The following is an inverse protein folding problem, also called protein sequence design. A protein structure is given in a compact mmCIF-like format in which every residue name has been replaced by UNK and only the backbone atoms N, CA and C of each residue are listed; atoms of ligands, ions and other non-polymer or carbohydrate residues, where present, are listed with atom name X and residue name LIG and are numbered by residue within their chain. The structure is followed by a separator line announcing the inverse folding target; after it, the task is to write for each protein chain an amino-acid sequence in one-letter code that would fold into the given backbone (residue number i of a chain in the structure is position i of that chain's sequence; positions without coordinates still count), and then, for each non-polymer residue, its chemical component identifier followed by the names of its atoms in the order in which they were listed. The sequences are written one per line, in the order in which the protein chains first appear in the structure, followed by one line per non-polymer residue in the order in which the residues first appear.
data_IF_584889408168
#
_entry.id   IF_584889408168
#
_cell.length_a   1.000
_cell.length_b   1.000
_cell.length_c   1.000
_cell.angle_alpha   90.00
_cell.angle_beta   90.00
_cell.angle_gamma   90.00
#
_symmetry.space_group_name_H-M   'P 1'
#
loop_
_entity.id
_entity.type
_entity.pdbx_description
1 polymer ?
#
# COMPACT_ATOMS: atom_id res chain seq x y z
N UNK A 1 7.31 -0.29 7.03
CA UNK A 1 7.09 -1.50 7.11
C UNK A 1 5.80 -1.65 6.77
N UNK A 2 5.51 -2.48 5.91
CA UNK A 2 4.18 -2.81 5.47
C UNK A 2 3.34 -3.95 6.08
N UNK A 3 2.47 -3.84 6.64
CA UNK A 3 1.69 -4.17 7.57
C UNK A 3 0.37 -4.94 7.39
N UNK A 4 0.38 -6.11 7.14
CA UNK A 4 -1.66 -6.72 6.77
C UNK A 4 -2.25 -6.64 8.17
N UNK A 5 -2.71 -5.36 8.52
CA UNK A 5 -3.58 -5.22 10.04
C UNK A 5 -4.90 -5.48 9.92
N UNK A 6 -5.68 -6.19 10.62
CA UNK A 6 -6.82 -6.67 10.36
C UNK A 6 -7.85 -5.01 11.25
N UNK A 7 -7.23 -4.30 11.36
CA UNK A 7 -7.63 -2.71 12.02
C UNK A 7 -8.30 -2.00 10.29
N UNK A 8 -9.39 -1.65 11.44
CA UNK A 8 -10.38 -0.77 10.13
C UNK A 8 -9.45 0.63 9.77
N UNK A 9 -10.55 0.86 8.53
CA UNK A 9 -9.23 2.01 7.82
C UNK A 9 -9.66 3.23 8.60
N UNK A 10 -10.25 3.29 10.05
CA UNK A 10 -10.21 4.27 10.41
C UNK A 10 -9.06 4.47 11.49
N UNK A 11 -8.26 3.40 11.92
CA UNK A 11 -7.52 3.05 13.40
C UNK A 11 -6.25 3.35 12.30
N UNK A 12 -6.25 3.25 10.90
CA UNK A 12 -4.72 3.51 10.11
C UNK A 12 -5.07 5.11 9.76
N UNK A 13 -5.98 5.63 9.68
CA UNK A 13 -5.98 7.27 9.69
C UNK A 13 -5.55 7.78 10.57
N UNK A 14 -5.78 7.57 11.83
CA UNK A 14 -5.82 7.95 13.08
C UNK A 14 -4.22 7.80 13.26
N UNK A 15 -3.32 6.36 12.70
CA UNK A 15 -1.72 6.12 12.72
C UNK A 15 -1.13 7.48 11.70
N UNK A 16 -2.14 7.92 11.01
CA UNK A 16 -1.47 9.52 9.83
C UNK A 16 -0.97 8.18 8.27
N UNK A 17 -2.19 7.32 8.45
CA UNK A 17 -1.74 6.53 7.02
C UNK A 17 -2.75 6.56 6.03
N UNK A 18 -2.82 6.55 4.85
CA UNK A 18 -3.77 7.13 3.91
C UNK A 18 -4.10 5.54 2.83
N UNK A 19 -5.14 5.32 2.54
CA UNK A 19 -5.35 3.79 1.72
C UNK A 19 -6.06 4.26 0.35
N UNK A 20 -5.00 3.56 -0.55
CA UNK A 20 -5.74 3.55 -1.46
C UNK A 20 -6.20 2.59 -2.02
N UNK A 21 -6.89 2.54 -2.64
CA UNK A 21 -7.90 1.51 -3.48
C UNK A 21 -6.99 0.53 -4.65
N UNK A 22 -6.81 -0.18 -5.05
CA UNK A 22 -6.18 -1.17 -5.95
C UNK A 22 -7.12 -1.99 -6.38
N UNK A 23 -7.14 -2.90 -7.68
CA UNK A 23 -7.90 -3.97 -7.78
C UNK A 23 -7.80 -5.04 -7.04
N UNK A 24 -6.78 -5.59 -6.33
CA UNK A 24 -6.16 -6.74 -5.53
C UNK A 24 -6.62 -6.62 -4.23
N UNK A 25 -6.63 -5.26 -3.87
CA UNK A 25 -6.92 -4.66 -2.47
C UNK A 25 -6.44 -3.38 -2.09
N UNK A 26 -6.58 -2.86 -0.41
CA UNK A 26 -6.33 -1.28 -0.32
C UNK A 26 -4.90 -1.38 0.19
N UNK A 27 -4.07 -0.64 -0.44
CA UNK A 27 -2.79 -0.58 0.37
C UNK A 27 -2.53 1.07 1.23
N UNK A 28 -2.24 0.97 2.28
CA UNK A 28 -1.71 1.91 3.15
C UNK A 28 -0.44 2.16 3.56
N UNK A 29 -0.35 3.44 3.02
CA UNK A 29 0.74 4.28 3.19
C UNK A 29 1.00 5.46 4.27
N UNK A 30 2.05 5.73 4.57
CA UNK A 30 2.29 7.22 5.64
C UNK A 30 1.65 8.54 5.06
N UNK A 31 1.09 9.27 5.18
CA UNK A 31 0.58 10.38 4.87
C UNK A 31 1.80 11.24 4.22
N UNK A 32 2.62 11.25 5.51
CA UNK A 32 4.41 11.89 5.18
C UNK A 32 5.65 11.12 4.58
N UNK A 33 6.20 11.57 3.89
CA UNK A 33 7.90 11.00 3.81
C UNK A 33 7.44 9.87 2.28
N UNK A 34 6.14 9.87 1.85
CA UNK A 34 5.98 9.35 0.65
C UNK A 34 5.63 10.42 -0.34
N UNK A 35 6.21 10.15 -1.74
CA UNK A 35 5.14 10.64 -2.71
C UNK A 35 4.85 9.78 -3.63
N UNK A 36 3.38 10.18 -3.79
CA UNK A 36 2.56 9.25 -4.63
C UNK A 36 2.35 10.05 -6.25
N UNK A 37 2.21 8.90 -6.97
CA UNK A 37 2.04 9.06 -8.49
C UNK A 37 0.29 9.01 -8.43
N UNK A 38 0.08 9.69 -9.28
CA UNK A 38 -1.44 9.82 -9.85
C UNK A 38 -2.39 9.00 -10.00
N UNK A 39 -1.26 7.32 -10.29
CA UNK A 39 -2.16 6.33 -10.07
C UNK A 39 -1.28 5.41 -8.96
N UNK A 40 -2.19 4.72 -8.13
CA UNK A 40 -1.26 3.52 -7.46
C UNK A 40 -1.55 2.35 -7.54
N UNK A 41 -0.96 1.14 -7.97
CA UNK A 41 -1.39 0.20 -8.50
C UNK A 41 -0.50 -0.81 -7.62
N UNK A 42 -1.23 -1.97 -7.34
CA UNK A 42 -1.06 -3.21 -6.86
C UNK A 42 -0.76 -4.34 -7.69
N UNK A 43 0.48 -4.61 -8.17
CA UNK A 43 0.93 -5.60 -9.07
C UNK A 43 1.00 -7.56 -8.08
N UNK A 44 0.32 -8.05 -8.37
CA UNK A 44 0.72 -9.40 -7.60
C UNK A 44 0.97 -10.62 -8.36
N UNK A 45 2.31 -10.61 -8.20
CA UNK A 45 3.71 -11.24 -8.62
C UNK A 45 3.86 -12.51 -8.54
N UNK A 46 3.53 -13.68 -8.78
CA UNK A 46 3.81 -14.96 -8.84
C UNK A 46 5.16 -15.70 -9.86
N UNK A 47 6.29 -15.71 -8.71
CA UNK A 47 7.32 -17.04 -9.29
C UNK A 47 7.56 -17.95 -8.66
N UNK A 48 8.11 -19.26 -9.76
CA UNK A 48 7.82 -20.60 -8.94
C UNK A 48 8.31 -20.61 -7.46
N UNK A 49 9.10 -19.91 -7.18
CA UNK A 49 9.27 -19.83 -5.51
C UNK A 49 9.27 -18.72 -4.69
N UNK A 50 8.45 -18.14 -4.94
CA UNK A 50 8.01 -16.55 -4.48
C UNK A 50 6.74 -15.81 -4.97
N UNK A 51 5.93 -15.66 -4.01
CA UNK A 51 4.71 -14.69 -4.27
C UNK A 51 4.96 -13.64 -3.63
N UNK A 52 5.06 -12.36 -4.66
CA UNK A 52 5.04 -10.93 -4.31
C UNK A 52 4.14 -9.91 -4.17
N UNK A 53 3.62 -8.71 -3.61
CA UNK A 53 3.11 -7.84 -4.00
C UNK A 53 4.21 -6.82 -4.57
N UNK A 54 4.07 -6.21 -5.19
CA UNK A 54 4.57 -5.17 -5.85
C UNK A 54 3.55 -3.73 -6.18
N UNK A 55 3.89 -2.48 -5.22
CA UNK A 55 3.20 -1.25 -5.19
C UNK A 55 3.84 -0.41 -6.01
N UNK A 56 3.20 0.04 -7.12
CA UNK A 56 3.89 1.33 -7.92
C UNK A 56 2.99 2.67 -7.59
N UNK A 57 3.82 3.27 -7.98
CA UNK A 57 3.31 5.03 -7.63
C UNK A 57 3.24 5.38 -6.26
N UNK A 58 4.02 4.56 -4.95
CA UNK A 58 4.01 5.17 -3.75
C UNK A 58 6.06 5.29 -3.92
N UNK A 59 6.87 6.18 -3.78
CA UNK A 59 7.97 6.56 -3.70
C UNK A 59 8.28 7.32 -1.89
N UNK A 60 9.67 6.57 -1.57
CA UNK A 60 10.16 7.58 -0.48
C UNK A 60 10.69 8.83 -0.70
N UNK A 61 10.04 9.89 -0.31
CA UNK A 61 10.12 11.22 -0.82
C UNK A 61 11.52 11.62 -0.49
#
# INVERSE_FOLDING_TARGET
MVSFTREEKEAMEAKGYVAAESEVGSVYYPAEGVKTSEEIAVNYIEYPWLTRFEVEGIEPS
#
